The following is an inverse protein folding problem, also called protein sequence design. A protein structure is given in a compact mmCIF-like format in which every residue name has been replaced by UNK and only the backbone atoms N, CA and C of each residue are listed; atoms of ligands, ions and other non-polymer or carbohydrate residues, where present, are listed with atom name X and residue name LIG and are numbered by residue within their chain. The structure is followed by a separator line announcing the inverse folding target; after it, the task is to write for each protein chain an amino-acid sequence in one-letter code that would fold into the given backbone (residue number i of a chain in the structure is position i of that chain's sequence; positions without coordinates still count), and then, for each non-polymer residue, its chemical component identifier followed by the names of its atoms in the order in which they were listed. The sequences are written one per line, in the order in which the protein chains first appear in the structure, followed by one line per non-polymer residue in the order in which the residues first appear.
data_IF_458097683181
#
_entry.id   IF_458097683181
#
_cell.length_a   1.000
_cell.length_b   1.000
_cell.length_c   1.000
_cell.angle_alpha   90.00
_cell.angle_beta   90.00
_cell.angle_gamma   90.00
#
_symmetry.space_group_name_H-M   'P 1'
#
loop_
_entity.id
_entity.type
_entity.pdbx_description
1 polymer ?
#
# COMPACT_ATOMS: atom_id res chain seq x y z
N UNK A 1 13.97 -9.93 -14.54
CA UNK A 1 13.86 -10.72 -13.68
C UNK A 1 12.65 -10.37 -13.12
N UNK A 2 12.17 -11.64 -12.37
CA UNK A 2 11.01 -12.23 -11.12
C UNK A 2 11.77 -11.56 -9.90
N UNK A 3 10.56 -10.84 -9.71
CA UNK A 3 10.42 -9.94 -7.94
C UNK A 3 10.76 -11.67 -7.00
N UNK A 4 11.82 -11.92 -6.27
CA UNK A 4 11.70 -12.99 -5.88
C UNK A 4 10.89 -12.35 -4.58
N UNK A 5 9.48 -13.12 -3.96
CA UNK A 5 8.37 -12.74 -3.21
C UNK A 5 9.27 -12.20 -1.79
N UNK A 6 10.36 -13.26 -1.92
CA UNK A 6 10.75 -13.62 0.46
C UNK A 6 12.36 -13.07 -0.26
N UNK A 7 13.05 -12.31 0.72
CA UNK A 7 14.42 -12.50 0.61
C UNK A 7 15.09 -13.43 2.13
N UNK A 8 14.46 -14.10 2.59
CA UNK A 8 14.84 -15.14 3.37
C UNK A 8 13.92 -16.45 2.78
N UNK A 9 14.90 -17.75 3.15
CA UNK A 9 14.40 -19.17 2.68
C UNK A 9 12.94 -18.95 3.23
N UNK A 10 11.96 -19.65 2.13
CA UNK A 10 10.51 -19.36 2.55
C UNK A 10 10.13 -20.78 3.62
N UNK A 11 10.91 -21.95 4.26
CA UNK A 11 11.07 -22.86 4.47
C UNK A 11 11.45 -22.34 6.04
N UNK A 12 12.25 -21.50 6.14
CA UNK A 12 12.46 -20.83 7.61
C UNK A 12 11.69 -19.73 8.22
N UNK A 13 10.78 -19.39 6.92
CA UNK A 13 9.86 -18.22 7.36
C UNK A 13 8.29 -19.32 8.22
N UNK A 14 7.75 -18.15 9.94
CA UNK A 14 6.46 -18.88 10.15
C UNK A 14 5.15 -18.65 9.08
N UNK A 15 4.30 -19.43 9.03
CA UNK A 15 3.54 -18.94 8.19
C UNK A 15 2.56 -17.66 8.46
N UNK A 16 2.86 -16.89 9.57
CA UNK A 16 2.65 -15.47 9.72
C UNK A 16 3.02 -14.23 9.17
N UNK A 17 4.42 -15.02 8.75
CA UNK A 17 5.48 -14.13 8.10
C UNK A 17 5.21 -14.07 6.76
N UNK A 18 4.85 -15.60 6.36
CA UNK A 18 4.62 -15.74 4.70
C UNK A 18 2.85 -14.58 4.34
N UNK A 19 2.28 -15.16 5.20
CA UNK A 19 0.73 -14.63 5.12
C UNK A 19 0.99 -12.71 4.94
N UNK A 20 2.10 -12.46 5.89
CA UNK A 20 2.20 -10.74 6.16
C UNK A 20 3.13 -10.41 4.52
N UNK A 21 3.92 -11.11 4.23
CA UNK A 21 4.69 -10.89 2.70
C UNK A 21 3.85 -10.95 1.53
N UNK A 22 2.99 -11.96 1.48
CA UNK A 22 1.85 -11.67 0.90
C UNK A 22 0.99 -10.79 0.35
N UNK A 23 0.57 -10.04 1.88
CA UNK A 23 -0.26 -9.36 1.70
C UNK A 23 0.33 -7.68 1.45
N UNK A 24 1.72 -7.60 1.56
CA UNK A 24 2.33 -6.76 1.59
C UNK A 24 3.23 -6.77 -0.01
N UNK A 25 2.85 -8.08 -0.74
CA UNK A 25 3.10 -7.67 -2.30
C UNK A 25 2.06 -7.54 -3.00
N UNK A 26 0.71 -8.13 -2.48
CA UNK A 26 -0.43 -6.92 -2.87
C UNK A 26 -0.58 -6.02 -2.68
N UNK A 27 -0.52 -5.11 -1.43
CA UNK A 27 -0.02 -3.93 -1.30
C UNK A 27 0.53 -3.46 -2.08
N UNK A 28 1.86 -3.98 -2.67
CA UNK A 28 2.73 -3.13 -3.53
C UNK A 28 2.42 -3.04 -4.94
N UNK A 29 1.62 -4.07 -5.48
CA UNK A 29 1.18 -4.66 -6.61
C UNK A 29 0.03 -3.43 -6.76
N UNK A 30 -0.53 -3.21 -6.40
CA UNK A 30 -2.17 -1.80 -5.97
C UNK A 30 -1.22 -0.47 -6.09
N UNK A 31 -0.60 -0.17 -5.65
CA UNK A 31 0.36 0.94 -5.37
C UNK A 31 1.03 0.91 -6.99
N UNK A 32 1.77 -0.03 -7.54
CA UNK A 32 2.44 0.39 -8.72
C UNK A 32 1.27 0.30 -10.02
N UNK A 33 -0.37 -0.50 -10.10
CA UNK A 33 -1.34 -0.25 -11.02
C UNK A 33 -1.66 1.09 -10.77
N UNK A 34 -1.89 1.81 -9.24
CA UNK A 34 -2.25 3.12 -9.55
C UNK A 34 -1.52 4.14 -10.18
N UNK A 35 -0.07 3.96 -10.07
CA UNK A 35 1.08 4.83 -10.55
C UNK A 35 0.99 4.84 -12.12
N UNK A 36 0.64 3.38 -12.59
CA UNK A 36 0.93 3.52 -14.30
C UNK A 36 -0.18 3.45 -14.48
N UNK A 37 -1.74 3.62 -13.99
CA UNK A 37 -2.93 4.02 -14.35
C UNK A 37 -2.48 5.63 -14.71
N UNK A 38 -2.01 6.51 -12.93
CA UNK A 38 -2.04 7.71 -13.69
C UNK A 38 -0.90 8.37 -14.42
N UNK A 39 0.08 7.79 -15.28
CA UNK A 39 0.75 7.78 -15.95
C UNK A 39 -0.13 7.75 -17.57
N UNK A 40 -0.74 6.68 -17.50
CA UNK A 40 -1.44 6.38 -18.83
C UNK A 40 -2.77 7.32 -19.04
N UNK A 41 -3.27 7.71 -17.58
CA UNK A 41 -4.49 8.43 -17.92
C UNK A 41 -4.04 10.17 -18.24
N UNK A 42 -2.70 10.35 -17.67
CA UNK A 42 -1.89 11.74 -18.09
C UNK A 42 -1.65 11.88 -19.49
N UNK A 43 -1.64 11.18 -20.49
CA UNK A 43 -1.36 10.91 -22.14
C UNK A 43 -1.93 10.51 -22.69
N UNK A 44 -3.19 9.64 -22.69
CA UNK A 44 -4.48 8.58 -22.79
C UNK A 44 -5.04 10.22 -23.93
N UNK A 45 -5.20 9.74 -25.14
CA UNK A 45 -6.23 10.40 -25.93
C UNK A 45 -7.62 9.85 -26.33
N UNK A 46 -7.71 8.79 -26.35
CA UNK A 46 -8.81 7.80 -26.79
C UNK A 46 -9.64 7.72 -25.59
N UNK A 47 -10.70 8.64 -25.44
CA UNK A 47 -12.38 8.54 -24.85
C UNK A 47 -12.35 7.05 -23.79
N UNK A 48 -12.48 6.72 -24.71
CA UNK A 48 -13.24 4.89 -24.02
C UNK A 48 -12.02 4.23 -23.83
N UNK A 49 -10.87 4.11 -24.09
CA UNK A 49 -9.61 4.17 -23.12
C UNK A 49 -9.19 4.58 -21.91
N UNK A 50 -9.66 5.76 -21.99
CA UNK A 50 -9.34 6.24 -20.78
C UNK A 50 -10.40 6.75 -19.72
N UNK A 51 -11.42 6.12 -20.25
CA UNK A 51 -12.74 5.73 -19.11
C UNK A 51 -12.65 4.64 -18.61
N UNK A 52 -11.81 3.34 -19.06
CA UNK A 52 -11.61 2.15 -18.54
C UNK A 52 -10.27 2.25 -17.84
N UNK A 53 -9.59 2.91 -18.19
CA UNK A 53 -8.31 3.06 -17.04
C UNK A 53 -8.65 3.58 -15.88
N UNK A 54 -9.59 4.68 -15.95
CA UNK A 54 -10.12 5.42 -14.60
C UNK A 54 -10.79 4.49 -13.72
N UNK A 55 -11.51 3.67 -14.64
CA UNK A 55 -12.25 3.17 -13.94
C UNK A 55 -11.70 1.65 -12.79
N UNK A 56 -10.58 1.16 -13.46
CA UNK A 56 -9.62 0.25 -13.18
C UNK A 56 -8.74 1.03 -11.74
N UNK A 57 -8.25 2.30 -12.08
CA UNK A 57 -7.37 2.71 -11.09
C UNK A 57 -8.51 3.01 -10.24
N UNK A 58 -9.63 3.41 -10.22
CA UNK A 58 -10.72 3.65 -8.53
C UNK A 58 -10.87 2.30 -8.22
N UNK A 59 -10.95 1.08 -8.52
CA UNK A 59 -10.64 -0.07 -8.09
C UNK A 59 -9.70 -0.59 -7.30
N UNK A 60 -8.14 -0.13 -7.79
CA UNK A 60 -6.97 -0.14 -7.19
C UNK A 60 -7.13 0.22 -5.77
N UNK A 61 -7.59 1.62 -5.55
CA UNK A 61 -7.63 2.07 -4.08
C UNK A 61 -8.27 1.64 -3.28
N UNK A 62 -9.33 0.91 -3.75
CA UNK A 62 -10.26 0.07 -2.98
C UNK A 62 -9.46 -1.20 -2.69
N UNK A 63 -8.41 -2.06 -3.34
CA UNK A 63 -7.93 -2.92 -2.84
C UNK A 63 -6.59 -2.12 -2.15
N UNK A 64 -5.99 -1.44 -2.60
CA UNK A 64 -5.23 -0.61 -1.79
C UNK A 64 -5.11 -0.67 -0.30
N UNK A 65 -6.39 -0.03 -0.08
CA UNK A 65 -6.81 0.08 1.33
C UNK A 65 -7.79 -1.16 1.82
N UNK A 66 -7.82 -1.92 1.65
CA UNK A 66 -8.30 -3.15 1.85
C UNK A 66 -7.03 -4.08 2.28
N UNK A 67 -5.94 -4.29 1.60
CA UNK A 67 -4.48 -4.79 1.89
C UNK A 67 -4.16 -4.06 2.98
N UNK A 68 -3.64 -2.70 3.10
CA UNK A 68 -3.05 -2.44 4.23
C UNK A 68 -4.10 -1.94 5.44
N UNK A 69 -5.46 -2.25 5.41
CA UNK A 69 -6.29 -2.37 6.92
C UNK A 69 -6.35 -3.48 7.50
N UNK A 70 -5.48 -4.53 6.43
CA UNK A 70 -5.55 -6.00 7.16
C UNK A 70 -4.33 -6.14 7.76
N UNK A 71 -2.98 -5.63 6.78
CA UNK A 71 -2.11 -5.19 7.75
C UNK A 71 -1.74 -4.61 8.86
N UNK A 72 -2.41 -3.51 9.22
CA UNK A 72 -2.80 -2.59 10.38
C UNK A 72 -3.63 -3.40 11.40
N UNK A 73 -4.48 -4.11 11.29
CA UNK A 73 -4.62 -5.08 12.11
C UNK A 73 -4.05 -5.75 12.61
N UNK A 74 -2.96 -6.49 12.25
CA UNK A 74 -2.20 -7.47 12.80
C UNK A 74 -0.93 -7.25 12.99
N UNK A 75 -0.73 -5.45 13.19
CA UNK A 75 0.67 -4.65 13.24
C UNK A 75 -0.08 -3.34 14.12
N UNK A 76 -0.09 -3.54 15.35
CA UNK A 76 -0.60 -2.94 16.70
C UNK A 76 0.45 -1.17 15.82
N UNK A 77 1.80 -1.57 16.33
CA UNK A 77 2.68 -0.77 16.37
C UNK A 77 2.54 0.27 15.00
N UNK A 78 2.14 -0.51 14.08
CA UNK A 78 2.34 0.33 12.84
C UNK A 78 0.99 1.27 12.45
N UNK A 79 -0.42 0.75 13.13
CA UNK A 79 -1.29 1.30 13.22
C UNK A 79 -1.22 2.48 14.23
N UNK A 80 -0.69 2.25 15.55
CA UNK A 80 -0.93 3.18 16.18
C UNK A 80 -0.22 4.78 15.46
N UNK A 81 0.59 4.15 14.31
CA UNK A 81 1.63 5.67 14.03
C UNK A 81 0.91 5.83 13.00
N UNK A 82 0.42 5.61 12.04
CA UNK A 82 -0.78 5.36 11.09
C UNK A 82 -2.10 6.57 11.49
N UNK A 83 -2.54 6.46 12.63
CA UNK A 83 -3.43 6.86 13.35
C UNK A 83 -3.14 8.54 13.83
N UNK A 84 -1.56 8.74 13.78
CA UNK A 84 -1.15 10.04 14.04
C UNK A 84 -0.65 10.58 13.00
N UNK A 85 -0.93 10.24 11.98
CA UNK A 85 -0.01 10.39 10.23
C UNK A 85 -1.46 11.09 9.93
N UNK A 86 -1.91 9.52 9.38
CA UNK A 86 -3.33 9.87 8.55
C UNK A 86 -4.44 10.89 8.90
N UNK A 87 -5.52 11.31 8.22
CA UNK A 87 -6.60 12.25 7.75
C UNK A 87 -6.30 13.68 9.29
N UNK A 88 -4.71 14.06 9.10
CA UNK A 88 -4.66 15.20 9.91
C UNK A 88 -4.25 16.24 9.17
N UNK A 89 -4.45 17.67 9.12
CA UNK A 89 -3.79 18.83 8.44
C UNK A 89 -2.91 19.08 9.37
N UNK A 90 -1.82 19.91 8.63
CA UNK A 90 0.02 20.53 9.01
C UNK A 90 0.84 19.59 8.51
N UNK A 91 1.61 19.77 9.01
CA UNK A 91 3.05 18.76 8.36
C UNK A 91 3.07 17.41 8.74
N UNK A 92 3.25 16.95 7.70
CA UNK A 92 2.98 15.23 7.68
C UNK A 92 4.73 14.44 8.47
N UNK A 93 5.58 15.43 8.49
CA UNK A 93 6.82 14.61 8.84
C UNK A 93 6.61 14.70 10.37
N UNK A 94 6.64 16.15 10.77
CA UNK A 94 6.23 16.69 12.49
C UNK A 94 5.17 15.56 13.12
N UNK A 95 3.93 15.12 12.60
CA UNK A 95 3.07 14.14 12.43
C UNK A 95 3.87 12.93 12.63
N UNK A 96 4.90 12.31 11.90
CA UNK A 96 5.60 11.15 11.86
C UNK A 96 6.42 10.67 13.07
N UNK A 97 6.99 12.05 13.48
CA UNK A 97 7.97 12.45 14.02
C UNK A 97 7.54 12.02 15.55
N UNK A 98 6.71 12.77 15.83
CA UNK A 98 5.70 12.92 16.85
C UNK A 98 5.02 10.85 17.28
N UNK A 99 4.41 11.18 16.46
CA UNK A 99 3.90 9.56 16.71
C UNK A 99 4.88 8.11 16.46
N UNK A 100 6.25 8.45 15.81
CA UNK A 100 7.23 7.26 16.49
C UNK A 100 7.79 7.69 17.97
N UNK A 101 7.76 8.75 18.43
CA UNK A 101 8.80 8.89 19.53
C UNK A 101 7.09 8.25 20.99
N UNK A 102 5.65 8.48 20.92
CA UNK A 102 5.02 8.02 21.46
C UNK A 102 4.55 6.68 21.33
N UNK A 103 5.23 5.98 20.19
CA UNK A 103 5.21 4.53 20.28
C UNK A 103 6.03 3.66 20.42
N UNK A 104 7.05 4.10 20.60
CA UNK A 104 8.73 3.86 21.45
C UNK A 104 8.53 3.28 22.94
#
# INVERSE_FOLDING_TARGET
MGFDQYHEPPNELPEKTRTFARMILSLIEEAEAIDWYEQRLAVEKDREAKAIMRNAQMEEFKHFGMNLEFLLRRTPRWRAILQDILFKEGDIVEHAEEAEEEAG
#
